data_IF_171706377416
#
_entry.id   IF_171706377416
#
_cell.length_a   1.000
_cell.length_b   1.000
_cell.length_c   1.000
_cell.angle_alpha   90.00
_cell.angle_beta   90.00
_cell.angle_gamma   90.00
#
_symmetry.space_group_name_H-M   'P 1'
#
loop_
_entity.id
_entity.type
_entity.pdbx_description
1 polymer ?
#
# COMPACT_ATOMS: atom_id res chain seq x y z
N UNK A 1 12.15 -19.47 -2.50
CA UNK A 1 12.21 -20.53 -1.19
C UNK A 1 10.37 -20.96 -1.08
N UNK A 2 10.57 -22.65 -0.62
CA UNK A 2 9.60 -23.20 -0.51
C UNK A 2 9.23 -23.04 0.93
N UNK A 3 7.78 -23.69 1.71
CA UNK A 3 7.41 -23.19 2.68
C UNK A 3 8.05 -24.24 3.81
N UNK A 4 9.00 -25.26 3.55
CA UNK A 4 9.74 -25.74 4.65
C UNK A 4 11.10 -25.14 4.70
N UNK A 5 11.62 -24.24 3.33
CA UNK A 5 12.98 -23.83 3.71
C UNK A 5 12.91 -22.64 4.27
N UNK A 6 11.45 -21.82 4.57
CA UNK A 6 11.11 -20.79 5.28
C UNK A 6 11.41 -21.18 6.89
N UNK A 7 10.34 -22.27 7.10
CA UNK A 7 10.13 -23.25 8.41
C UNK A 7 11.54 -23.18 9.29
N UNK A 8 12.46 -23.76 8.06
CA UNK A 8 14.01 -24.18 8.77
C UNK A 8 15.00 -23.36 8.93
N UNK A 9 14.52 -21.79 7.78
CA UNK A 9 15.29 -20.29 8.58
C UNK A 9 14.71 -20.12 9.47
N UNK A 10 13.33 -20.04 9.78
CA UNK A 10 12.87 -19.75 11.44
C UNK A 10 13.61 -20.23 12.57
N UNK A 11 13.93 -21.33 12.54
CA UNK A 11 14.88 -22.05 13.55
C UNK A 11 16.39 -22.02 13.48
N UNK A 12 17.11 -21.52 12.45
CA UNK A 12 18.37 -22.18 12.40
C UNK A 12 18.57 -20.37 12.36
N UNK A 13 18.20 -19.44 11.78
CA UNK A 13 18.29 -18.25 11.95
C UNK A 13 17.51 -17.43 13.05
N UNK A 14 16.80 -18.31 13.50
CA UNK A 14 15.64 -17.55 14.72
C UNK A 14 14.49 -16.18 14.77
N UNK A 15 14.75 -16.19 13.36
CA UNK A 15 13.63 -15.29 12.53
C UNK A 15 12.21 -15.57 13.23
N UNK A 16 11.53 -14.41 13.54
CA UNK A 16 10.59 -13.85 13.53
C UNK A 16 9.44 -14.66 12.34
N UNK A 17 8.23 -15.35 12.18
CA UNK A 17 7.95 -15.43 11.24
C UNK A 17 6.95 -14.89 10.79
N UNK A 18 6.65 -13.21 11.20
CA UNK A 18 6.54 -12.12 10.10
C UNK A 18 7.36 -11.14 10.06
N UNK A 19 7.64 -10.33 9.07
CA UNK A 19 8.40 -9.28 8.98
C UNK A 19 7.81 -7.93 8.53
N UNK A 20 8.24 -6.86 9.47
CA UNK A 20 7.64 -5.33 9.04
C UNK A 20 9.52 -4.77 8.75
N UNK A 21 9.17 -3.87 7.19
CA UNK A 21 10.51 -3.05 6.67
C UNK A 21 9.14 -1.72 6.45
N UNK A 22 9.50 -0.90 7.38
CA UNK A 22 9.20 0.35 6.88
C UNK A 22 10.04 1.99 7.27
N UNK A 23 9.98 2.62 7.29
CA UNK A 23 10.93 3.94 7.62
C UNK A 23 10.49 5.21 7.08
N UNK A 24 9.21 5.21 6.88
CA UNK A 24 8.56 6.28 6.93
C UNK A 24 7.02 5.88 8.18
N UNK A 25 7.32 6.42 9.37
CA UNK A 25 7.11 6.27 10.93
C UNK A 25 5.55 7.68 11.09
N UNK A 26 4.96 7.58 11.52
CA UNK A 26 3.73 8.10 12.22
C UNK A 26 2.70 8.29 11.32
N UNK A 27 2.45 7.56 10.63
CA UNK A 27 1.70 7.73 8.89
C UNK A 27 0.28 8.06 9.45
N UNK A 28 -0.76 8.30 8.23
CA UNK A 28 -1.98 8.54 8.73
C UNK A 28 -2.50 7.51 8.44
N UNK A 29 -2.23 6.07 8.21
CA UNK A 29 -3.14 4.70 8.67
C UNK A 29 -2.40 4.27 9.88
N UNK A 30 -1.72 5.21 10.49
CA UNK A 30 -1.64 4.75 12.24
C UNK A 30 -0.69 3.59 12.03
N UNK A 31 0.22 2.91 11.05
CA UNK A 31 -0.53 1.57 11.27
C UNK A 31 0.93 0.72 12.39
N UNK A 32 1.93 1.63 12.46
CA UNK A 32 2.62 1.62 13.65
C UNK A 32 2.10 1.18 15.09
N UNK A 33 1.06 1.40 14.85
CA UNK A 33 0.14 1.06 16.58
C UNK A 33 -0.55 0.22 16.54
N UNK A 34 -0.77 -0.63 15.08
CA UNK A 34 -1.64 -2.23 15.14
C UNK A 34 -0.53 -2.86 15.01
N UNK A 35 0.44 -2.36 14.36
CA UNK A 35 1.85 -3.51 14.41
C UNK A 35 2.57 -3.68 15.87
N UNK A 36 2.07 -2.63 16.84
CA UNK A 36 2.78 -3.07 18.11
C UNK A 36 1.71 -3.46 19.07
N UNK A 37 0.42 -3.54 18.49
CA UNK A 37 -0.47 -3.80 19.87
C UNK A 37 -0.58 -5.67 18.90
N UNK A 38 -0.18 -6.16 17.48
CA UNK A 38 0.29 -7.11 17.24
C UNK A 38 1.38 -8.12 17.74
N UNK A 39 2.47 -7.04 18.32
CA UNK A 39 3.61 -7.44 18.05
C UNK A 39 3.63 -8.56 19.38
N UNK A 40 2.41 -8.10 20.51
CA UNK A 40 2.13 -8.79 21.97
C UNK A 40 2.02 -10.26 21.63
N UNK A 41 1.20 -10.59 20.35
CA UNK A 41 0.66 -12.09 20.36
C UNK A 41 1.70 -12.97 19.12
N UNK A 42 2.24 -12.57 18.46
CA UNK A 42 3.14 -12.81 17.50
C UNK A 42 4.39 -12.40 17.16
N UNK A 43 5.62 -13.13 16.81
CA UNK A 43 6.80 -12.40 17.13
C UNK A 43 6.35 -11.57 15.47
N UNK A 44 7.15 -10.48 15.57
CA UNK A 44 7.88 -9.53 14.28
C UNK A 44 8.88 -9.41 14.34
N UNK A 45 10.03 -9.58 13.17
CA UNK A 45 11.45 -8.32 13.03
C UNK A 45 10.91 -7.36 12.27
N UNK A 46 11.21 -6.49 12.73
CA UNK A 46 10.98 -5.22 12.48
C UNK A 46 12.33 -4.55 11.86
N UNK A 47 12.51 -4.40 11.17
CA UNK A 47 13.51 -3.14 10.30
C UNK A 47 13.43 -1.92 9.84
N UNK A 48 14.07 -1.21 9.26
CA UNK A 48 14.31 0.44 9.06
C UNK A 48 14.05 1.07 9.95
N UNK A 49 13.29 2.09 10.16
CA UNK A 49 13.37 2.96 11.13
C UNK A 49 12.05 2.58 12.33
N UNK A 50 10.80 2.34 11.82
CA UNK A 50 9.98 2.39 12.34
C UNK A 50 9.95 0.69 13.21
N UNK A 51 9.78 1.18 14.88
CA UNK A 51 9.95 0.26 15.68
C UNK A 51 11.34 -0.20 16.22
N UNK A 52 11.85 -0.98 14.91
CA UNK A 52 13.48 -1.23 14.56
C UNK A 52 13.76 -2.12 15.83
N UNK A 53 13.03 -3.30 16.09
CA UNK A 53 13.56 -4.41 16.73
C UNK A 53 14.57 -5.37 16.35
N UNK A 54 14.48 -5.07 15.28
CA UNK A 54 15.99 -5.98 14.32
C UNK A 54 16.67 -5.46 13.59
N UNK A 55 17.77 -5.51 13.11
CA UNK A 55 19.31 -4.63 12.13
C UNK A 55 18.79 -5.69 11.08
N UNK A 56 19.11 -4.51 9.71
CA UNK A 56 19.17 -5.62 8.64
C UNK A 56 20.69 -5.31 8.69
N UNK A 57 20.84 -6.01 7.49
CA UNK A 57 22.84 -6.38 7.21
C UNK A 57 22.97 -4.75 6.36
N UNK A 58 24.15 -3.95 6.37
CA UNK A 58 24.43 -3.21 6.28
C UNK A 58 24.41 -2.76 4.15
N UNK A 59 24.60 -4.07 4.19
CA UNK A 59 24.28 -4.61 2.69
C UNK A 59 22.88 -4.37 1.64
N UNK A 60 21.99 -4.27 2.61
CA UNK A 60 20.82 -3.59 2.17
C UNK A 60 20.21 -3.12 2.84
N UNK A 61 21.01 -2.04 3.30
CA UNK A 61 20.89 -0.23 4.08
C UNK A 61 20.81 0.45 2.65
N UNK A 62 21.61 0.37 2.29
CA UNK A 62 22.04 1.25 0.84
C UNK A 62 20.50 1.70 -0.06
N UNK A 63 20.06 3.43 0.06
CA UNK A 63 18.77 3.53 -0.84
C UNK A 63 18.25 2.72 -1.04
N UNK A 64 16.81 2.50 0.11
CA UNK A 64 15.49 2.06 -0.11
C UNK A 64 14.96 1.84 -2.26
N UNK A 65 14.76 3.02 -2.69
CA UNK A 65 13.95 3.36 -3.79
C UNK A 65 14.67 3.28 -4.97
N UNK A 66 16.07 2.49 -4.76
CA UNK A 66 16.89 1.83 -5.49
C UNK A 66 16.64 0.15 -5.69
N UNK A 67 16.37 -0.38 -4.68
CA UNK A 67 16.24 -1.68 -4.26
C UNK A 67 14.61 -2.18 -4.04
N UNK A 68 13.46 -1.61 -4.81
CA UNK A 68 12.65 -1.83 -4.76
C UNK A 68 12.10 -3.45 -5.36
N UNK A 69 13.22 -3.63 -6.38
CA UNK A 69 13.52 -5.00 -7.19
C UNK A 69 14.79 -5.56 -7.28
N UNK A 70 15.58 -4.97 -6.04
CA UNK A 70 17.24 -5.61 -6.21
C UNK A 70 16.85 -7.41 -5.74
N UNK A 71 17.70 -8.04 -6.53
CA UNK A 71 17.28 -9.50 -5.84
C UNK A 71 17.82 -10.11 -4.38
N UNK A 72 18.41 -9.28 -4.22
CA UNK A 72 19.42 -9.41 -2.67
C UNK A 72 18.25 -9.37 -1.60
N UNK A 73 17.50 -8.15 -2.18
CA UNK A 73 16.63 -8.38 -1.00
C UNK A 73 15.45 -8.61 -1.19
N UNK A 74 14.72 -8.69 -2.34
CA UNK A 74 13.89 -10.09 -2.65
C UNK A 74 13.99 -11.01 -1.85
N UNK A 75 15.11 -11.83 -2.01
CA UNK A 75 15.93 -12.89 -1.53
C UNK A 75 15.94 -12.96 0.07
N UNK A 76 15.98 -11.72 0.83
CA UNK A 76 15.72 -11.16 2.28
C UNK A 76 14.40 -11.64 2.31
N UNK A 77 13.61 -10.86 1.38
CA UNK A 77 11.97 -11.52 2.02
C UNK A 77 11.25 -12.19 2.03
N UNK A 78 11.96 -12.91 1.24
CA UNK A 78 11.48 -14.37 0.68
C UNK A 78 12.01 -15.32 2.15
N UNK A 79 12.56 -15.29 2.71
CA UNK A 79 12.71 -15.82 4.44
C UNK A 79 11.87 -16.01 4.51
N UNK A 80 11.07 -15.26 4.80
CA UNK A 80 9.46 -15.14 6.02
C UNK A 80 8.78 -15.45 5.38
N UNK A 81 7.75 -15.94 6.13
CA UNK A 81 6.54 -16.40 5.51
C UNK A 81 5.61 -15.91 5.55
N UNK A 82 5.61 -14.13 6.45
CA UNK A 82 4.12 -13.61 6.32
C UNK A 82 4.99 -11.57 6.14
N UNK A 83 4.62 -11.17 5.34
CA UNK A 83 5.23 -9.44 5.25
C UNK A 83 4.01 -8.66 5.30
N UNK A 84 4.00 -7.94 6.78
CA UNK A 84 3.55 -6.62 6.86
C UNK A 84 3.14 -5.54 5.45
N UNK A 85 2.38 -5.55 4.93
CA UNK A 85 2.04 -4.66 3.58
C UNK A 85 1.40 -3.79 4.22
N UNK A 86 1.53 -2.92 5.22
CA UNK A 86 0.95 -1.95 5.50
C UNK A 86 1.31 -0.38 4.58
N UNK A 87 -0.02 0.23 3.83
CA UNK A 87 -0.04 1.79 3.44
C UNK A 87 0.17 2.47 4.34
N UNK A 88 0.91 3.62 3.85
CA UNK A 88 0.65 5.33 4.72
C UNK A 88 -0.70 6.09 5.00
N UNK A 89 -1.38 5.46 3.98
CA UNK A 89 -3.08 6.08 4.24
C UNK A 89 -3.96 4.90 3.92
N UNK A 90 -5.41 5.19 3.70
CA UNK A 90 -6.41 3.93 3.83
C UNK A 90 -6.71 5.08 2.34
N UNK A 91 -6.54 4.64 1.22
CA UNK A 91 -7.05 5.33 -0.21
C UNK A 91 -7.87 4.39 -1.01
N UNK A 92 -8.73 4.69 -1.75
CA UNK A 92 -9.17 3.78 -2.67
C UNK A 92 -7.93 3.40 -3.68
N UNK A 93 -7.61 2.69 -4.15
CA UNK A 93 -6.85 2.38 -5.38
C UNK A 93 -4.88 2.94 -5.33
N UNK A 94 -4.91 3.63 -3.93
CA UNK A 94 -3.67 3.42 -3.21
C UNK A 94 -2.78 2.03 -2.67
N UNK A 95 -2.15 1.62 -4.04
CA UNK A 95 -1.91 -0.07 -3.61
C UNK A 95 -0.56 0.10 -4.39
N UNK A 96 0.45 0.12 -3.39
CA UNK A 96 2.03 0.32 -4.02
C UNK A 96 2.46 -1.41 -3.87
N UNK A 97 4.10 -0.71 -4.04
CA UNK A 97 5.08 -2.22 -4.00
C UNK A 97 4.99 -3.24 -2.84
N UNK A 98 4.64 -2.89 -1.57
CA UNK A 98 3.97 -3.26 -0.44
C UNK A 98 3.49 -4.43 -0.32
N UNK A 99 2.29 -4.33 -1.38
CA UNK A 99 1.71 -5.16 -1.53
C UNK A 99 2.14 -6.45 -2.69
N UNK A 100 2.58 -5.88 -3.41
CA UNK A 100 3.12 -6.49 -4.35
C UNK A 100 4.37 -7.56 -4.16
N UNK A 101 5.44 -6.89 -3.58
CA UNK A 101 6.80 -7.34 -3.04
C UNK A 101 7.07 -8.56 -2.50
N UNK A 102 6.26 -8.98 -1.30
CA UNK A 102 5.67 -10.53 -0.74
C UNK A 102 5.29 -10.78 -1.77
N UNK A 103 4.04 -10.98 -2.55
CA UNK A 103 3.48 -11.76 -3.29
C UNK A 103 4.37 -12.11 -4.16
N UNK A 104 5.38 -11.52 -4.69
CA UNK A 104 6.38 -11.30 -5.94
C UNK A 104 7.99 -12.89 -5.54
N UNK A 105 8.15 -12.77 -3.87
CA UNK A 105 8.72 -13.36 -3.68
C UNK A 105 8.26 -15.09 -2.61
N UNK A 106 6.97 -14.96 -2.54
CA UNK A 106 6.18 -15.86 -2.04
C UNK A 106 6.09 -15.76 -0.70
N UNK A 107 6.58 -14.71 -0.07
CA UNK A 107 5.79 -14.57 1.45
C UNK A 107 4.12 -13.82 1.15
N UNK A 108 3.38 -14.19 2.54
CA UNK A 108 2.05 -14.03 2.31
C UNK A 108 1.96 -12.47 2.79
N UNK A 109 1.18 -11.36 2.13
CA UNK A 109 0.97 -10.35 2.70
C UNK A 109 0.01 -9.93 3.37
N UNK A 110 0.12 -9.53 4.72
CA UNK A 110 -0.80 -8.86 5.54
C UNK A 110 -0.81 -7.04 5.12
N UNK A 111 -2.25 -7.21 5.11
CA UNK A 111 -2.21 -5.98 4.27
C UNK A 111 -3.55 -5.00 4.94
N UNK A 112 -3.35 -3.88 5.24
CA UNK A 112 -4.31 -2.54 5.47
C UNK A 112 -3.68 -1.22 4.37
N UNK A 113 -4.78 -1.03 3.92
CA UNK A 113 -4.82 -0.01 2.69
C UNK A 113 -5.77 0.29 1.94
N UNK A 114 -5.40 0.52 0.67
CA UNK A 114 -6.60 0.37 -0.17
C UNK A 114 -7.51 0.09 0.30
N UNK A 115 -9.24 -0.01 0.12
CA UNK A 115 -10.25 -0.72 0.20
C UNK A 115 -10.56 -1.91 -1.17
N UNK A 116 -10.19 -1.10 -2.13
CA UNK A 116 -10.11 -2.11 -3.67
C UNK A 116 -9.12 -3.01 -4.02
N UNK A 117 -8.18 -3.57 -2.82
CA UNK A 117 -6.74 -4.32 -3.25
C UNK A 117 -7.24 -5.97 -3.69
N UNK A 118 -8.79 -5.56 -3.36
CA UNK A 118 -8.80 -7.56 -3.24
C UNK A 118 -9.57 -7.52 -4.90
N UNK A 119 -9.33 -6.61 -5.70
CA UNK A 119 -9.92 -6.93 -6.86
C UNK A 119 -8.51 -6.65 -7.70
N UNK A 120 -7.24 -6.26 -7.25
CA UNK A 120 -6.26 -6.91 -7.83
C UNK A 120 -5.57 -8.16 -7.45
N UNK A 121 -5.62 -8.86 -6.64
CA UNK A 121 -4.95 -9.66 -6.35
C UNK A 121 -5.09 -10.70 -6.74
N UNK A 122 -4.05 -12.07 -7.24
CA UNK A 122 -4.50 -12.86 -8.25
C UNK A 122 -5.14 -13.92 -8.22
N UNK A 123 -5.71 -14.16 -6.39
CA UNK A 123 -7.23 -14.86 -6.20
C UNK A 123 -7.76 -14.39 -4.88
N UNK A 124 -8.77 -14.73 -4.31
CA UNK A 124 -8.90 -15.12 -2.78
C UNK A 124 -8.48 -15.11 -1.86
N UNK A 125 -7.28 -15.57 -1.98
CA UNK A 125 -6.36 -16.35 -0.66
C UNK A 125 -4.88 -16.15 -1.35
N UNK A 126 -4.63 -14.55 -1.64
CA UNK A 126 -3.14 -14.48 -2.10
C UNK A 126 -2.52 -13.29 -0.39
N UNK A 127 -3.96 -12.51 0.11
CA UNK A 127 -3.23 -12.01 0.83
C UNK A 127 -4.13 -11.95 2.01
N UNK A 128 -3.97 -11.66 3.41
CA UNK A 128 -4.77 -11.40 4.52
C UNK A 128 -4.92 -9.99 4.92
N UNK A 129 -6.36 -9.60 4.59
CA UNK A 129 -6.60 -8.40 5.20
C UNK A 129 -6.92 -8.29 6.84
N UNK A 130 -6.18 -7.55 7.57
CA UNK A 130 -6.55 -6.97 9.10
C UNK A 130 -8.14 -6.70 9.31
N UNK A 131 -8.92 -6.18 8.02
CA UNK A 131 -10.48 -5.81 8.03
C UNK A 131 -11.02 -7.01 8.29
N UNK A 132 -10.56 -7.85 8.08
CA UNK A 132 -10.98 -9.65 8.52
C UNK A 132 -11.33 -10.07 9.82
N UNK A 133 -10.86 -9.29 10.74
CA UNK A 133 -10.44 -9.36 11.98
C UNK A 133 -10.83 -8.47 12.85
N UNK A 134 -11.54 -8.81 14.15
CA UNK A 134 -11.95 -7.84 15.31
C UNK A 134 -11.12 -6.91 16.01
N UNK A 135 -9.72 -7.87 15.79
CA UNK A 135 -8.56 -7.21 16.65
C UNK A 135 -7.22 -8.08 16.34
N UNK A 136 -6.17 -7.76 16.79
CA UNK A 136 -4.89 -7.67 16.54
C UNK A 136 -4.54 -9.33 17.41
N UNK A 137 -5.24 -9.66 18.34
CA UNK A 137 -5.44 -11.17 18.82
C UNK A 137 -5.61 -12.45 18.31
N UNK A 138 -7.44 -12.10 17.55
CA UNK A 138 -7.35 -12.72 16.27
C UNK A 138 -6.81 -13.15 15.70
N UNK A 139 -6.16 -11.94 13.77
CA UNK A 139 -5.13 -12.06 13.46
C UNK A 139 -4.08 -13.04 13.94
N UNK A 140 -3.36 -13.05 15.13
CA UNK A 140 -2.16 -13.04 15.53
C UNK A 140 -2.53 -14.85 15.74
N UNK A 141 -3.63 -14.92 16.29
CA UNK A 141 -4.21 -16.51 16.72
C UNK A 141 -4.47 -17.59 15.07
N UNK A 142 -5.12 -16.65 13.92
CA UNK A 142 -4.75 -17.32 12.63
C UNK A 142 -3.72 -17.48 11.94
N UNK A 143 -2.74 -16.35 12.17
CA UNK A 143 -1.45 -16.57 11.73
C UNK A 143 -0.65 -18.07 12.14
N UNK A 144 -0.88 -18.33 13.43
CA UNK A 144 -0.73 -18.91 14.35
C UNK A 144 -0.72 -20.70 14.07
N UNK A 145 -2.19 -20.79 13.27
CA UNK A 145 -2.56 -21.63 12.64
C UNK A 145 -1.99 -22.06 11.26
N UNK A 146 -2.11 -20.71 10.78
CA UNK A 146 -1.37 -21.08 9.41
C UNK A 146 0.14 -21.53 9.36
N UNK A 147 0.82 -20.84 10.77
CA UNK A 147 2.62 -21.76 10.62
C UNK A 147 2.54 -23.00 11.37
N UNK A 148 1.22 -23.70 12.00
CA UNK A 148 1.27 -25.69 12.34
C UNK A 148 0.73 -25.86 11.06
N UNK A 149 0.18 -25.46 10.04
CA UNK A 149 -0.33 -26.26 9.27
C UNK A 149 0.40 -26.01 7.37
N UNK A 150 1.25 -26.28 6.86
CA UNK A 150 2.30 -25.91 5.69
C UNK A 150 0.83 -26.04 4.28
N UNK A 151 0.32 -26.88 4.61
CA UNK A 151 -0.73 -26.70 3.73
C UNK A 151 -1.75 -25.68 3.49
N UNK A 152 -2.30 -25.44 4.63
CA UNK A 152 -3.17 -24.36 4.60
C UNK A 152 -2.57 -22.74 4.24
N UNK A 153 -1.26 -22.82 4.98
CA UNK A 153 -0.16 -21.90 4.38
C UNK A 153 -0.28 -21.85 2.78
N UNK A 154 -0.07 -22.84 2.43
CA UNK A 154 0.22 -23.03 0.67
C UNK A 154 -0.71 -22.96 -0.39
N UNK A 155 -1.66 -22.48 0.78
CA UNK A 155 -3.69 -21.98 -0.06
C UNK A 155 -3.43 -20.75 -0.47
N UNK A 156 -2.41 -19.63 0.72
CA UNK A 156 -2.42 -18.54 0.58
C UNK A 156 -1.10 -18.34 -0.79
N UNK A 157 -0.70 -19.04 -1.47
CA UNK A 157 0.29 -18.93 -2.27
C UNK A 157 0.44 -20.09 -3.46
N UNK A 158 -0.74 -20.19 -4.12
CA UNK A 158 -1.84 -20.94 -5.04
C UNK A 158 -1.34 -20.13 -6.31
N UNK A 159 -0.80 -18.66 -6.46
CA UNK A 159 -0.35 -18.13 -7.47
C UNK A 159 1.28 -18.35 -7.99
N UNK A 160 1.97 -18.97 -6.77
CA UNK A 160 3.19 -19.45 -7.44
C UNK A 160 3.35 -21.35 -7.68
N UNK A 161 2.55 -21.69 -6.82
CA UNK A 161 2.58 -23.00 -6.54
C UNK A 161 1.71 -23.99 -7.73
N UNK A 162 1.12 -23.19 -7.96
CA UNK A 162 -0.24 -23.83 -8.98
C UNK A 162 0.63 -24.32 -10.51
N UNK A 163 0.63 -25.44 -10.87
CA UNK A 163 1.55 -26.02 -12.11
C UNK A 163 0.91 -25.35 -13.11
N UNK A 164 -0.34 -25.58 -13.11
CA UNK A 164 -1.34 -24.84 -14.22
C UNK A 164 -1.39 -23.50 -14.32
N UNK A 165 -1.25 -22.72 -14.97
CA UNK A 165 -0.84 -21.51 -15.65
C UNK A 165 -2.27 -20.97 -15.22
N UNK A 166 -3.54 -21.17 -16.21
CA UNK A 166 -4.49 -20.81 -15.99
C UNK A 166 -5.14 -20.87 -14.61
N UNK A 167 -4.78 -21.69 -13.58
CA UNK A 167 -5.01 -21.77 -11.97
C UNK A 167 -4.41 -20.84 -11.07
N UNK A 168 -3.32 -20.05 -11.46
CA UNK A 168 -2.50 -19.02 -10.87
C UNK A 168 -3.09 -17.63 -10.63
N UNK A 169 -4.33 -17.78 -11.74
CA UNK A 169 -4.81 -16.41 -11.31
C UNK A 169 -6.09 -16.61 -11.97
N UNK A 170 -7.23 -16.56 -10.72
CA UNK A 170 -8.55 -16.72 -11.14
C UNK A 170 -9.64 -15.08 -10.65
N UNK A 171 -8.75 -14.55 -10.62
CA UNK A 171 -9.37 -12.77 -10.05
C UNK A 171 -9.89 -12.62 -11.44
N UNK A 172 -11.20 -12.55 -11.99
CA UNK A 172 -11.52 -12.30 -13.06
C UNK A 172 -11.39 -10.71 -13.43
N UNK A 173 -11.39 -9.47 -12.56
CA UNK A 173 -11.15 -8.41 -12.97
C UNK A 173 -9.65 -7.99 -12.84
N UNK A 174 -8.82 -8.92 -12.19
CA UNK A 174 -7.66 -8.72 -12.69
C UNK A 174 -7.30 -9.54 -14.26
N UNK A 175 -7.56 -10.27 -14.50
CA UNK A 175 -7.55 -10.91 -15.73
C UNK A 175 -8.29 -9.77 -16.69
N UNK A 176 -9.44 -9.62 -16.89
CA UNK A 176 -9.92 -8.53 -17.82
C UNK A 176 -9.09 -7.22 -17.78
N UNK A 177 -8.77 -6.57 -16.58
CA UNK A 177 -7.55 -5.78 -16.55
C UNK A 177 -6.21 -5.79 -17.33
N UNK A 178 -5.92 -7.12 -17.11
CA UNK A 178 -4.55 -7.52 -17.97
C UNK A 178 -4.53 -7.79 -19.45
N UNK A 179 -5.84 -8.06 -19.51
CA UNK A 179 -6.12 -8.42 -21.49
C UNK A 179 -6.30 -7.12 -22.03
N UNK A 180 -6.94 -5.75 -21.51
CA UNK A 180 -7.48 -4.64 -21.56
C UNK A 180 -6.24 -3.65 -21.77
N UNK A 181 -4.78 -3.77 -20.96
CA UNK A 181 -4.07 -3.36 -20.56
C UNK A 181 -3.54 -3.01 -22.05
N UNK A 182 -2.88 -2.06 -22.79
CA UNK A 182 -2.33 -1.58 -23.97
C UNK A 182 -1.15 -2.52 -23.94
N UNK A 183 -0.85 -3.21 -24.73
CA UNK A 183 0.50 -4.23 -25.08
C UNK A 183 1.64 -3.15 -25.66
N UNK A 184 2.15 -2.32 -24.63
CA UNK A 184 3.12 -1.04 -25.23
C UNK A 184 3.81 -0.09 -24.58
N UNK A 185 3.17 0.32 -22.98
CA UNK A 185 3.38 0.84 -21.65
C UNK A 185 4.46 0.00 -21.78
N UNK A 186 6.14 0.72 -21.85
CA UNK A 186 7.16 -0.34 -21.26
C UNK A 186 6.85 -0.47 -19.88
N UNK A 187 7.66 -1.62 -19.47
CA UNK A 187 7.59 -2.19 -17.93
C UNK A 187 8.80 -1.50 -17.34
N UNK A 188 9.09 -0.40 -18.12
CA UNK A 188 10.02 0.51 -17.23
C UNK A 188 9.43 1.38 -15.98
N UNK A 189 9.38 0.93 -14.57
CA UNK A 189 9.43 1.53 -13.94
C UNK A 189 9.96 2.90 -13.64
N UNK A 190 9.17 3.90 -14.42
CA UNK A 190 10.78 5.42 -14.53
C UNK A 190 10.02 6.08 -15.66
N UNK A 191 9.09 5.87 -16.40
CA UNK A 191 8.74 6.63 -17.11
C UNK A 191 7.21 6.89 -17.19
N UNK A 192 6.56 6.92 -15.91
CA UNK A 192 4.88 7.54 -15.89
C UNK A 192 4.98 9.04 -16.18
N UNK A 193 5.84 9.37 -15.73
CA UNK A 193 5.72 11.18 -15.64
C UNK A 193 6.08 11.81 -16.77
N UNK A 194 7.18 10.82 -17.46
CA UNK A 194 7.27 11.70 -19.14
C UNK A 194 6.01 10.97 -20.13
N UNK A 195 5.54 9.85 -19.79
CA UNK A 195 4.42 9.58 -20.18
C UNK A 195 2.91 10.40 -20.22
N UNK A 196 3.08 10.74 -18.91
CA UNK A 196 1.85 11.46 -18.76
C UNK A 196 2.09 12.85 -19.03
N UNK A 197 3.19 13.25 -18.91
CA UNK A 197 4.04 14.75 -19.68
C UNK A 197 3.24 14.62 -21.11
N UNK A 198 4.01 13.31 -21.95
CA UNK A 198 3.92 13.14 -23.73
C UNK A 198 1.92 12.99 -23.62
N UNK A 199 1.62 12.39 -22.71
CA UNK A 199 -0.21 12.13 -23.04
C UNK A 199 -1.33 13.71 -22.74
N UNK A 200 -0.34 14.40 -21.58
CA UNK A 200 -0.80 16.30 -21.63
C UNK A 200 -0.57 16.65 -23.13
N UNK A 201 0.75 16.60 -23.61
CA UNK A 201 1.19 17.55 -24.97
C UNK A 201 0.68 17.01 -26.08
N UNK A 202 0.00 15.70 -26.10
CA UNK A 202 -0.52 15.53 -27.26
C UNK A 202 -2.28 15.57 -27.13
N UNK A 203 -2.52 15.29 -25.99
CA UNK A 203 -4.13 15.99 -25.54
C UNK A 203 -4.40 17.46 -26.23
N UNK A 204 -3.16 18.39 -26.03
CA UNK A 204 -3.15 19.77 -26.36
C UNK A 204 -2.93 20.06 -27.44
N UNK A 205 -2.39 19.14 -28.11
CA UNK A 205 -1.69 19.44 -29.73
C UNK A 205 -2.63 19.18 -30.70
N UNK A 206 -3.43 17.92 -30.55
CA UNK A 206 -4.57 17.17 -30.88
C UNK A 206 -6.15 17.94 -31.25
N UNK A 207 -6.05 18.89 -30.87
CA UNK A 207 -7.10 20.04 -30.52
C UNK A 207 -8.73 19.73 -31.30
N UNK A 208 -8.97 18.76 -30.74
CA UNK A 208 -10.42 18.33 -31.07
C UNK A 208 -11.43 18.50 -30.07
N UNK A 209 -11.90 19.67 -31.01
CA UNK A 209 -13.01 20.78 -30.53
C UNK A 209 -13.98 19.90 -30.02
N UNK A 210 -14.23 17.96 -29.63
CA UNK A 210 -15.16 17.33 -28.92
C UNK A 210 -13.94 16.97 -27.79
N UNK A 211 -14.08 18.01 -27.09
CA UNK A 211 -13.80 17.48 -25.20
C UNK A 211 -14.59 16.62 -24.56
N UNK A 212 -14.74 15.03 -25.05
CA UNK A 212 -15.62 14.33 -24.30
C UNK A 212 -15.15 14.49 -22.48
N UNK A 213 -15.74 15.33 -22.27
CA UNK A 213 -15.59 15.87 -20.58
C UNK A 213 -15.54 14.59 -19.69
N UNK A 214 -14.18 13.97 -19.32
CA UNK A 214 -14.41 13.67 -18.10
C UNK A 214 -14.79 14.22 -17.05
N UNK A 215 -15.41 13.80 -16.24
CA UNK A 215 -15.92 14.58 -14.83
C UNK A 215 -15.53 13.58 -13.91
N UNK A 216 -14.14 14.51 -13.48
CA UNK A 216 -13.63 13.57 -12.18
C UNK A 216 -14.14 14.69 -11.11
N UNK A 217 -14.72 12.96 -10.05
CA UNK A 217 -15.75 12.93 -9.42
C UNK A 217 -15.18 12.03 -7.68
N UNK A 218 -15.59 12.77 -6.58
CA UNK A 218 -15.08 11.87 -5.11
C UNK A 218 -14.72 10.38 -6.12
N UNK A 219 -14.97 9.80 -6.47
CA UNK A 219 -15.13 8.07 -7.26
C UNK A 219 -13.81 8.06 -7.52
N UNK A 220 -12.95 9.05 -7.91
CA UNK A 220 -11.74 8.65 -8.62
C UNK A 220 -10.27 9.42 -7.72
N UNK A 221 -10.75 9.72 -6.57
CA UNK A 221 -9.71 10.23 -5.95
C UNK A 221 -10.35 10.79 -4.55
N UNK A 222 -10.81 9.88 -3.58
CA UNK A 222 -10.87 10.10 -2.42
C UNK A 222 -10.50 9.01 -1.19
N UNK A 223 -9.81 9.62 -0.46
CA UNK A 223 -8.36 9.42 0.80
C UNK A 223 -10.09 9.40 1.89
N UNK A 224 -10.46 8.53 2.71
CA UNK A 224 -10.97 8.59 4.30
C UNK A 224 -10.33 9.47 5.04
N UNK A 225 -11.38 10.14 6.05
CA UNK A 225 -10.68 10.58 7.35
C UNK A 225 -9.84 9.35 7.74
N UNK A 226 -8.32 9.74 8.00
CA UNK A 226 -7.46 9.12 9.41
C UNK A 226 -8.71 8.28 10.09
N UNK A 227 -8.14 6.96 10.27
CA UNK A 227 -9.03 6.17 11.31
C UNK A 227 -7.99 5.57 12.19
N UNK A 228 -8.02 5.34 13.26
CA UNK A 228 -7.48 4.30 14.15
C UNK A 228 -7.63 3.15 13.80
N UNK A 229 -6.78 1.82 13.66
CA UNK A 229 -6.76 0.53 12.98
C UNK A 229 -7.23 -0.60 13.93
N UNK A 230 -7.31 -0.07 15.16
CA UNK A 230 -7.67 -1.22 16.35
C UNK A 230 -9.43 -0.92 16.43
N UNK A 231 -9.22 0.45 16.90
CA UNK A 231 -10.79 0.90 17.68
C UNK A 231 -11.73 1.38 15.85
N UNK A 232 -11.15 1.48 15.19
CA UNK A 232 -12.06 2.10 13.77
C UNK A 232 -12.47 3.51 13.97
N UNK A 233 -12.26 4.15 15.13
CA UNK A 233 -12.27 5.23 15.61
C UNK A 233 -11.64 6.65 14.83
N UNK A 234 -12.18 7.56 14.91
CA UNK A 234 -11.49 9.13 14.33
C UNK A 234 -10.96 9.78 15.58
N UNK A 235 -9.22 10.00 15.46
CA UNK A 235 -8.67 10.70 16.70
C UNK A 235 -8.69 11.95 16.43
N UNK A 236 -9.52 12.90 16.43
CA UNK A 236 -9.74 14.59 16.27
C UNK A 236 -8.78 15.38 16.78
N UNK A 237 -7.90 14.59 17.75
CA UNK A 237 -6.46 15.41 18.09
C UNK A 237 -5.17 15.00 17.32
N UNK A 238 -5.22 13.66 16.03
CA UNK A 238 -4.48 13.67 15.31
C UNK A 238 -4.00 14.55 14.27
N UNK A 239 -2.41 15.22 14.56
CA UNK A 239 -2.00 15.68 13.38
C UNK A 239 -1.80 15.28 11.79
N UNK A 240 -2.79 14.01 11.16
CA UNK A 240 -2.99 13.38 10.30
C UNK A 240 -4.41 14.21 9.85
N UNK A 241 -4.94 14.15 10.90
CA UNK A 241 -6.77 14.48 11.24
C UNK A 241 -6.83 15.94 11.04
N UNK A 242 -6.25 17.07 11.82
CA UNK A 242 -6.23 18.01 11.34
C UNK A 242 -5.94 18.71 9.98
N UNK A 243 -4.23 18.41 9.63
CA UNK A 243 -4.47 18.30 8.41
C UNK A 243 -4.98 17.95 7.07
N UNK A 244 -5.80 16.64 7.32
CA UNK A 244 -6.88 16.10 6.07
C UNK A 244 -7.71 17.64 6.06
N UNK A 245 -8.27 17.99 7.54
CA UNK A 245 -9.17 19.10 7.44
C UNK A 245 -9.05 20.34 6.39
N UNK A 246 -7.79 20.84 7.08
CA UNK A 246 -6.42 21.50 6.04
C UNK A 246 -6.27 21.47 4.97
N UNK A 247 -6.37 20.57 4.50
CA UNK A 247 -6.25 20.42 2.65
C UNK A 247 -7.41 19.92 2.48
N UNK A 248 -8.62 19.75 2.89
CA UNK A 248 -9.94 20.16 2.29
C UNK A 248 -10.43 21.25 1.78
N UNK A 249 -9.98 22.30 2.99
CA UNK A 249 -9.87 23.89 2.27
C UNK A 249 -8.74 24.29 1.35
N UNK A 250 -7.49 23.84 1.35
CA UNK A 250 -6.80 23.53 0.28
C UNK A 250 -7.37 23.17 -1.15
N UNK A 251 -7.75 21.95 -1.28
CA UNK A 251 -8.91 21.28 -2.51
C UNK A 251 -9.85 22.45 -2.99
N UNK A 252 -10.49 23.24 -2.38
CA UNK A 252 -11.58 24.18 -2.06
C UNK A 252 -11.34 25.22 -3.05
N UNK A 253 -9.73 25.85 -2.27
CA UNK A 253 -9.39 26.97 -2.75
C UNK A 253 -8.83 27.02 -4.44
N UNK A 254 -8.30 25.64 -4.54
CA UNK A 254 -7.64 25.43 -5.52
C UNK A 254 -8.52 25.23 -6.54
N UNK A 255 -9.23 24.50 -6.70
CA UNK A 255 -10.77 24.73 -7.53
C UNK A 255 -11.08 25.62 -8.22
N UNK A 256 -11.40 26.73 -6.29
CA UNK A 256 -11.73 28.23 -6.99
C UNK A 256 -10.72 28.77 -8.11
N UNK A 257 -9.51 28.28 -7.99
CA UNK A 257 -8.56 29.51 -8.40
C UNK A 257 -8.27 28.85 -9.62
N UNK A 258 -8.33 27.79 -9.48
CA UNK A 258 -8.45 26.69 -11.48
C UNK A 258 -9.79 27.35 -12.13
N UNK A 259 -11.04 27.13 -11.80
CA UNK A 259 -12.30 27.86 -12.36
C UNK A 259 -12.24 29.17 -12.79
N UNK A 260 -12.02 30.06 -11.96
CA UNK A 260 -11.94 31.40 -12.56
C UNK A 260 -10.15 31.82 -13.03
N UNK A 261 -9.37 31.39 -13.51
CA UNK A 261 -8.21 31.71 -13.89
C UNK A 261 -7.57 32.67 -13.11
N UNK A 262 -7.28 32.16 -11.90
CA UNK A 262 -6.96 33.37 -10.84
C UNK A 262 -4.78 32.92 -10.71
N UNK A 263 -4.16 33.15 -10.97
CA UNK A 263 -2.65 32.93 -10.73
C UNK A 263 -2.50 32.67 -9.13
N UNK A 264 -1.51 31.55 -9.25
CA UNK A 264 -1.05 30.87 -7.76
C UNK A 264 -0.15 31.45 -6.98
N UNK A 265 -0.03 32.10 -6.20
CA UNK A 265 1.19 32.55 -5.32
C UNK A 265 1.07 31.98 -4.03
N UNK A 266 2.02 31.29 -3.94
CA UNK A 266 2.11 29.97 -2.74
C UNK A 266 1.88 30.66 -1.37
N UNK A 267 2.42 31.83 -1.35
CA UNK A 267 2.46 32.10 0.38
C UNK A 267 0.92 32.95 0.49
N UNK A 268 0.27 33.55 -0.61
CA UNK A 268 -1.22 33.99 -0.32
C UNK A 268 -1.99 32.91 -0.12
N UNK A 269 -1.83 31.95 -0.99
CA UNK A 269 -2.22 30.79 -1.37
C UNK A 269 -2.98 30.06 -0.08
N UNK A 270 -1.52 29.89 0.37
CA UNK A 270 -1.37 29.01 2.27
C UNK A 270 -1.73 30.31 3.06
N UNK A 271 -1.94 31.40 3.25
CA UNK A 271 -2.68 32.54 4.25
C UNK A 271 -3.96 32.25 3.94
N UNK A 272 -4.74 32.46 2.80
CA UNK A 272 -5.90 32.31 2.37
C UNK A 272 -6.64 30.60 2.77
N UNK A 273 -5.98 29.42 3.07
CA UNK A 273 -6.38 28.27 2.82
C UNK A 273 -6.12 28.35 4.82
N UNK A 274 -5.52 28.61 5.38
CA UNK A 274 -5.56 29.22 6.84
C UNK A 274 -6.63 30.02 7.28
N UNK A 275 -6.78 30.53 6.40
CA UNK A 275 -7.60 31.96 7.08
C UNK A 275 -9.16 30.72 6.90
N UNK A 276 -9.63 30.56 5.88
CA UNK A 276 -10.53 29.26 5.56
C UNK A 276 -10.43 28.12 6.51
N UNK A 277 -9.40 27.30 7.35
CA UNK A 277 -9.85 26.92 7.68
C UNK A 277 -10.50 27.14 9.62
N UNK A 278 -9.16 28.69 10.03
CA UNK A 278 -10.16 29.24 11.26
C UNK A 278 -11.53 29.47 10.93
N UNK A 279 -11.92 29.80 9.95
CA UNK A 279 -13.44 30.48 9.63
C UNK A 279 -14.21 29.00 9.75
N UNK A 280 -13.85 28.05 9.19
CA UNK A 280 -14.70 26.96 9.07
C UNK A 280 -15.55 26.90 7.86
N UNK A 281 -15.18 27.43 6.90
CA UNK A 281 -15.17 27.44 5.24
C UNK A 281 -14.82 26.41 4.64
N UNK A 282 -14.36 25.50 4.81
CA UNK A 282 -13.60 24.44 4.14
C UNK A 282 -15.28 23.54 3.94
#
# INVERSE_FOLDING_TARGET
>A
MSTKEKSALMHAENLAPVLYIQSDCDTASDRDSYVSELMKHIRIDSYGACVNNAQLDNRLKNNYLDILSDREFLFFVAKYKFTIAFENAICDDYITEKLWRPLVVGSVPIYYGSPSFKDWLPNNKSAISILDFTSPIKLAHFLHNLLKNDSAYEEYLSHKLNLKRENRVTNSKLLHALEKRQTGIPNDFGNYMEEFECFVCERIQKNSYELKKSIVTKRQYNCSLPRDPITGEINKRNWWTEQWNIEKCGAKLLSHYITNNISINIKHFDEQKMTMYDNNEC
#
